data_IF_207547758022
#
_entry.id   IF_207547758022
#
_cell.length_a   1.000
_cell.length_b   1.000
_cell.length_c   1.000
_cell.angle_alpha   90.00
_cell.angle_beta   90.00
_cell.angle_gamma   90.00
#
_symmetry.space_group_name_H-M   'P 1'
#
loop_
_entity.id
_entity.type
_entity.pdbx_description
1 polymer ?
#
# COMPACT_ATOMS: atom_id res chain seq x y z
N UNK A 1 11.71 1.72 -5.83
CA UNK A 1 12.32 0.58 -4.98
C UNK A 1 10.93 0.13 -4.41
N UNK A 2 9.89 -0.20 -4.29
CA UNK A 2 8.72 -0.66 -3.98
C UNK A 2 8.82 -2.02 -4.59
N UNK A 3 9.17 -2.02 -5.88
CA UNK A 3 8.19 -3.20 -6.95
C UNK A 3 9.36 -4.30 -6.59
N UNK A 4 10.40 -4.08 -5.93
CA UNK A 4 11.11 -5.15 -5.77
C UNK A 4 10.89 -6.27 -4.73
N UNK A 5 9.99 -5.83 -3.85
CA UNK A 5 9.69 -6.51 -2.48
C UNK A 5 8.36 -7.45 -3.30
N UNK A 6 7.58 -7.11 -3.97
CA UNK A 6 6.30 -8.02 -4.29
C UNK A 6 6.63 -8.62 -5.87
N UNK A 7 8.07 -8.76 -6.05
CA UNK A 7 8.06 -9.43 -8.23
C UNK A 7 7.84 -10.80 -7.68
N UNK A 8 8.50 -11.53 -6.59
CA UNK A 8 8.45 -12.80 -5.95
C UNK A 8 6.46 -13.49 -6.18
N UNK A 9 5.52 -12.49 -6.16
CA UNK A 9 4.59 -12.95 -5.88
C UNK A 9 3.97 -13.02 -7.33
N UNK A 10 3.94 -14.30 -7.70
CA UNK A 10 3.25 -14.63 -9.01
C UNK A 10 1.73 -14.34 -8.87
N UNK A 11 0.84 -13.93 -7.80
CA UNK A 11 -0.71 -14.41 -7.82
C UNK A 11 -1.18 -12.92 -7.91
N UNK A 12 -0.42 -11.56 -7.80
CA UNK A 12 -1.09 -10.21 -8.15
C UNK A 12 -1.59 -10.06 -8.98
N UNK A 13 -3.26 -9.76 -8.80
CA UNK A 13 -4.11 -9.40 -9.90
C UNK A 13 -4.34 -7.82 -9.71
N UNK A 14 -3.80 -7.13 -9.14
CA UNK A 14 -4.43 -6.09 -8.62
C UNK A 14 -3.35 -5.52 -8.00
N UNK A 15 -3.30 -4.08 -8.29
CA UNK A 15 -1.74 -3.22 -7.25
C UNK A 15 -2.75 -1.37 -7.31
N UNK A 16 -2.16 -1.18 -6.35
CA UNK A 16 -2.78 0.16 -6.17
C UNK A 16 -1.46 1.21 -5.76
N UNK A 17 -1.42 2.28 -6.11
CA UNK A 17 -0.13 2.61 -5.87
C UNK A 17 -0.20 4.31 -5.50
N UNK A 18 0.57 4.35 -4.89
CA UNK A 18 0.40 6.01 -3.98
C UNK A 18 1.22 7.10 -4.49
N UNK A 19 1.28 8.21 -5.53
CA UNK A 19 1.74 8.96 -6.32
C UNK A 19 1.79 10.66 -4.96
N UNK A 20 2.81 10.15 -4.21
CA UNK A 20 2.54 11.21 -3.39
C UNK A 20 4.06 11.85 -3.67
N UNK A 21 4.12 13.05 -3.14
CA UNK A 21 5.54 13.94 -3.43
C UNK A 21 7.05 13.31 -2.71
N UNK A 22 6.80 12.74 -1.32
CA UNK A 22 7.80 11.72 -1.18
C UNK A 22 8.41 10.44 -1.61
N UNK A 23 7.68 10.09 -2.36
CA UNK A 23 7.44 9.00 -3.25
C UNK A 23 7.24 9.08 -4.97
N UNK A 24 7.36 9.87 -5.70
CA UNK A 24 6.77 10.06 -6.94
C UNK A 24 7.11 9.23 -7.87
N UNK A 25 6.14 8.32 -8.42
CA UNK A 25 6.04 7.54 -9.20
C UNK A 25 5.89 7.76 -10.61
N UNK A 26 7.11 7.85 -11.51
CA UNK A 26 7.10 7.98 -12.97
C UNK A 26 6.43 7.18 -13.89
N UNK A 27 5.65 7.81 -14.26
CA UNK A 27 5.09 6.86 -16.13
C UNK A 27 6.44 5.82 -16.74
N UNK A 28 7.16 6.27 -16.50
CA UNK A 28 8.06 4.95 -17.11
C UNK A 28 8.52 3.85 -16.10
N UNK A 29 7.93 4.08 -14.31
CA UNK A 29 7.91 2.70 -13.74
C UNK A 29 6.33 2.49 -13.88
N UNK A 30 5.19 2.93 -14.03
CA UNK A 30 4.06 2.42 -14.29
C UNK A 30 3.81 1.84 -15.61
N UNK A 31 4.47 1.99 -16.78
CA UNK A 31 4.90 1.20 -18.00
C UNK A 31 5.69 0.02 -17.69
N UNK A 32 6.36 0.09 -16.82
CA UNK A 32 7.01 -1.07 -16.33
C UNK A 32 6.39 -2.21 -15.73
N UNK A 33 5.39 -1.89 -14.62
CA UNK A 33 4.33 -2.44 -14.22
C UNK A 33 3.87 -3.32 -14.89
N UNK A 34 2.65 -2.65 -16.19
CA UNK A 34 2.17 -3.07 -17.15
C UNK A 34 2.72 -4.15 -17.95
N UNK A 35 3.47 -3.97 -18.23
CA UNK A 35 4.85 -4.18 -19.69
C UNK A 35 4.39 -5.90 -19.29
N UNK A 36 3.35 -6.89 -20.15
CA UNK A 36 3.50 -8.40 -20.07
C UNK A 36 4.48 -8.96 -20.12
N UNK A 37 5.93 -8.65 -21.13
CA UNK A 37 7.19 -9.11 -21.24
C UNK A 37 8.10 -9.08 -20.67
N UNK A 38 7.94 -7.64 -19.40
CA UNK A 38 8.85 -7.55 -18.51
C UNK A 38 8.49 -7.57 -17.00
N UNK A 39 7.08 -7.42 -16.80
CA UNK A 39 6.40 -7.70 -15.41
C UNK A 39 6.57 -9.17 -15.16
N UNK A 40 6.80 -9.26 -13.87
CA UNK A 40 6.60 -10.60 -13.19
C UNK A 40 5.24 -10.84 -12.83
N UNK A 41 4.24 -10.08 -12.98
CA UNK A 41 2.78 -10.44 -12.64
C UNK A 41 1.97 -10.11 -14.12
N UNK A 42 2.12 -11.80 -14.26
CA UNK A 42 1.85 -11.93 -15.86
C UNK A 42 0.21 -12.21 -15.65
N UNK A 43 -0.28 -12.55 -14.55
CA UNK A 43 -1.92 -12.44 -14.43
C UNK A 43 -2.65 -11.06 -13.86
N UNK A 44 -1.45 -9.88 -13.74
CA UNK A 44 -1.85 -8.42 -13.32
C UNK A 44 -3.55 -7.95 -14.13
N UNK A 45 -4.43 -8.00 -13.44
CA UNK A 45 -5.54 -7.42 -14.42
C UNK A 45 -5.81 -5.83 -14.16
N UNK A 46 -5.74 -5.36 -13.23
CA UNK A 46 -5.62 -3.65 -12.74
C UNK A 46 -4.76 -2.73 -11.67
N UNK A 47 -4.34 -2.03 -12.45
CA UNK A 47 -3.30 -0.76 -11.82
C UNK A 47 -4.31 0.07 -10.85
N UNK A 48 -4.27 0.55 -9.89
CA UNK A 48 -5.02 2.04 -9.39
C UNK A 48 -3.95 2.91 -9.26
N UNK A 49 -4.28 4.25 -9.77
CA UNK A 49 -2.93 4.91 -9.77
C UNK A 49 -3.41 6.19 -8.68
N UNK A 50 -3.45 6.13 -7.57
CA UNK A 50 -3.58 7.76 -6.43
C UNK A 50 -2.88 8.89 -7.12
N UNK A 51 -3.36 9.50 -7.73
CA UNK A 51 -2.32 10.94 -7.91
C UNK A 51 -2.47 12.27 -7.09
N UNK A 52 -1.64 13.28 -6.85
CA UNK A 52 -2.22 14.24 -6.51
C UNK A 52 -2.49 15.26 -7.60
N UNK A 53 -2.88 16.37 -7.45
CA UNK A 53 -3.51 17.40 -8.90
C UNK A 53 -2.44 17.69 -9.37
N UNK A 54 -1.89 17.49 -10.35
CA UNK A 54 -1.01 18.42 -11.04
C UNK A 54 0.24 17.29 -11.28
N UNK A 55 0.34 16.04 -10.31
CA UNK A 55 1.09 15.09 -10.73
C UNK A 55 1.03 14.71 -12.42
N UNK A 56 0.65 14.19 -13.03
CA UNK A 56 0.84 13.93 -14.35
C UNK A 56 -0.05 14.71 -15.00
N UNK A 57 0.18 14.44 -16.35
CA UNK A 57 -0.43 15.55 -17.30
C UNK A 57 -1.65 15.27 -17.78
N UNK A 58 -2.66 15.19 -18.29
CA UNK A 58 -3.99 14.72 -18.99
C UNK A 58 -3.54 13.61 -20.26
N UNK A 59 -2.76 14.01 -21.09
CA UNK A 59 -1.88 13.27 -22.05
C UNK A 59 -1.20 11.81 -21.49
N UNK A 60 -0.41 12.14 -20.10
CA UNK A 60 0.21 10.59 -19.58
C UNK A 60 -1.13 10.01 -18.73
N UNK A 61 -1.81 10.57 -18.22
CA UNK A 61 -2.82 9.93 -17.99
C UNK A 61 -3.56 8.68 -19.06
N UNK A 62 -3.94 9.60 -19.93
CA UNK A 62 -4.56 8.90 -21.32
C UNK A 62 -4.00 7.59 -21.98
N UNK A 63 -2.34 8.39 -21.79
CA UNK A 63 -1.83 7.46 -22.44
C UNK A 63 -1.55 6.21 -21.51
N UNK A 64 -1.45 6.18 -19.96
CA UNK A 64 -1.11 5.23 -19.10
C UNK A 64 -2.32 4.20 -19.75
N UNK A 65 -3.51 4.62 -19.76
CA UNK A 65 -4.60 4.21 -20.37
C UNK A 65 -5.05 3.44 -21.27
N UNK A 66 -4.12 4.04 -22.25
CA UNK A 66 -4.30 2.97 -23.65
C UNK A 66 -3.09 1.79 -23.56
N UNK A 67 -1.90 2.48 -22.99
CA UNK A 67 -0.43 0.94 -22.71
C UNK A 67 -1.01 0.07 -21.58
N UNK A 68 -2.29 0.12 -20.79
CA UNK A 68 -2.90 -0.88 -20.26
C UNK A 68 -3.58 -1.51 -21.11
N UNK A 69 -4.63 -1.16 -21.84
CA UNK A 69 -5.65 -1.50 -22.54
C UNK A 69 -4.63 -2.66 -23.53
N UNK A 70 -3.44 -2.07 -24.18
CA UNK A 70 -2.75 -2.88 -24.75
C UNK A 70 -2.17 -4.35 -24.51
N UNK A 71 -2.13 -3.94 -23.00
CA UNK A 71 -1.27 -5.12 -21.71
C UNK A 71 -2.41 -6.11 -21.80
N UNK A 72 -3.69 -5.56 -21.63
CA UNK A 72 -4.61 -6.24 -21.26
C UNK A 72 -5.17 -5.96 -19.42
N UNK A 73 -4.39 -4.53 -19.09
CA UNK A 73 -4.40 -4.51 -17.92
C UNK A 73 -5.14 -2.89 -17.38
N UNK A 74 -6.48 -3.15 -16.64
CA UNK A 74 -7.50 -2.32 -16.31
C UNK A 74 -6.30 -1.01 -15.87
N UNK A 75 -5.90 0.18 -16.33
CA UNK A 75 -5.30 1.47 -15.53
C UNK A 75 -6.19 2.30 -14.95
N UNK A 76 -6.19 3.30 -14.24
CA UNK A 76 -7.21 3.93 -13.46
C UNK A 76 -6.25 4.97 -12.77
N UNK A 77 -6.49 6.48 -13.41
CA UNK A 77 -5.37 7.23 -12.59
C UNK A 77 -7.03 8.02 -11.71
N UNK A 78 -6.47 8.60 -10.56
CA UNK A 78 -7.43 9.35 -9.75
C UNK A 78 -6.73 9.86 -8.68
N UNK A 79 -7.33 11.03 -8.25
CA UNK A 79 -6.73 11.85 -7.00
C UNK A 79 -8.14 11.48 -5.81
N UNK A 80 -6.97 10.82 -4.75
CA UNK A 80 -7.73 11.00 -3.60
C UNK A 80 -8.73 11.84 -3.26
N UNK A 81 -9.96 11.35 -2.55
CA UNK A 81 -10.97 12.63 -2.72
C UNK A 81 -10.91 12.34 -1.12
N UNK A 82 -10.14 11.77 -0.13
CA UNK A 82 -9.56 11.85 1.70
C UNK A 82 -8.32 11.26 1.40
N UNK A 83 -7.26 12.05 2.37
CA UNK A 83 -6.16 11.17 2.86
C UNK A 83 -7.12 9.93 3.45
N UNK A 84 -6.68 8.85 2.95
CA UNK A 84 -6.65 7.35 4.15
C UNK A 84 -5.67 7.65 5.19
N UNK A 85 -6.35 7.74 5.93
CA UNK A 85 -5.61 7.46 7.25
C UNK A 85 -4.44 6.29 7.41
N UNK A 86 -3.38 6.38 7.73
CA UNK A 86 -2.52 5.30 7.62
C UNK A 86 -3.31 3.80 8.43
N UNK A 87 -2.99 2.88 8.14
CA UNK A 87 -4.13 1.72 8.36
C UNK A 87 -3.23 1.02 9.87
N UNK A 88 -2.42 1.98 10.80
CA UNK A 88 -1.89 1.57 11.65
C UNK A 88 -2.23 2.27 12.81
N UNK A 89 -3.00 3.07 13.23
CA UNK A 89 -3.81 3.67 14.23
C UNK A 89 -4.03 2.66 14.88
N UNK A 90 -3.41 1.79 15.86
CA UNK A 90 -2.92 1.24 17.22
C UNK A 90 -3.60 -0.05 16.78
N UNK A 91 -2.57 -0.80 16.19
CA UNK A 91 -2.54 -2.48 16.61
C UNK A 91 -1.57 -2.19 17.96
N UNK A 92 -2.38 -2.54 18.53
CA UNK A 92 -1.65 -2.92 19.68
C UNK A 92 -1.36 -4.34 20.02
N UNK A 93 -0.12 -4.93 19.32
CA UNK A 93 0.87 -5.64 19.34
C UNK A 93 1.42 -5.89 20.62
N UNK A 94 0.47 -7.23 21.71
CA UNK A 94 0.57 -7.10 23.10
C UNK A 94 1.68 -8.28 22.82
N UNK A 95 2.98 -8.29 22.94
CA UNK A 95 3.90 -9.26 23.25
C UNK A 95 3.53 -9.75 24.72
N UNK A 96 3.43 -11.54 24.25
CA UNK A 96 3.27 -12.31 25.49
C UNK A 96 4.43 -12.38 26.41
N UNK A 97 5.49 -11.42 26.37
CA UNK A 97 6.68 -10.95 27.28
C UNK A 97 6.40 -10.46 28.94
N UNK A 98 4.87 -9.88 29.22
CA UNK A 98 4.84 -9.94 30.46
C UNK A 98 4.04 -10.38 31.12
N UNK A 99 3.92 -12.19 31.13
CA UNK A 99 3.43 -13.00 31.98
C UNK A 99 4.72 -13.60 32.85
N UNK A 100 5.29 -12.80 33.23
CA UNK A 100 6.41 -13.35 34.63
C UNK A 100 6.55 -12.61 36.24
N UNK A 101 5.67 -12.63 36.86
CA UNK A 101 6.05 -12.87 38.49
C UNK A 101 6.17 -11.12 39.23
N UNK A 102 5.38 -11.14 39.82
CA UNK A 102 5.24 -10.67 40.88
C UNK A 102 4.37 -11.64 41.75
N UNK A 103 4.34 -12.62 42.38
CA UNK A 103 3.77 -13.56 43.55
C UNK A 103 4.02 -12.93 45.37
N UNK A 104 2.88 -12.08 45.54
CA UNK A 104 2.82 -12.75 47.06
C UNK A 104 4.00 -11.56 47.87
N UNK A 105 3.47 -10.63 48.83
CA UNK A 105 2.51 -10.77 50.47
C UNK A 105 1.91 -10.25 51.11
N UNK A 106 0.61 -10.27 51.34
CA UNK A 106 -0.33 -9.94 52.21
C UNK A 106 -0.38 -9.30 53.37
N UNK A 107 -0.64 -8.36 53.85
CA UNK A 107 -1.15 -7.91 55.20
C UNK A 107 -1.87 -7.21 55.43
N UNK A 108 -3.38 -7.97 56.05
CA UNK A 108 -4.70 -6.92 56.72
C UNK A 108 -4.55 -6.16 57.56
N UNK A 109 -5.50 -5.31 57.64
CA UNK A 109 -6.21 -4.73 59.07
C UNK A 109 -5.82 -3.25 59.13
N UNK A 110 -6.90 -1.94 59.26
CA UNK A 110 -7.81 -1.97 59.73
C UNK A 110 -8.84 -0.70 59.67
N UNK A 111 -10.01 0.04 59.29
CA UNK A 111 -10.83 0.92 59.43
C UNK A 111 -10.12 2.15 60.55
N UNK A 112 -10.81 3.75 59.50
CA UNK A 112 -11.64 3.99 60.58
C UNK A 112 -11.60 5.78 60.83
N UNK A 113 -13.10 5.96 60.51
CA UNK A 113 -13.20 7.18 60.11
C UNK A 113 -13.42 8.20 58.99
#
# INVERSE_FOLDING_TARGET
MILKLFRESHNIFRISLMNIPENRISVRDIKSIINRDTSPWRHLKSVLIHIEQGSFSFEEMIGLQHDGLEAGVRVECGTLKRRRQPFFEEDHFFSDGDATTKSSSSSTIEKIH
#
